data_IF_391038506848
#
_entry.id   IF_391038506848
#
_cell.length_a   1.000
_cell.length_b   1.000
_cell.length_c   1.000
_cell.angle_alpha   90.00
_cell.angle_beta   90.00
_cell.angle_gamma   90.00
#
_symmetry.space_group_name_H-M   'P 1'
#
loop_
_entity.id
_entity.type
_entity.pdbx_description
1 polymer ?
#
# COMPACT_ATOMS: atom_id res chain seq x y z
N UNK A 1 5.06 5.97 17.02
CA UNK A 1 4.48 6.77 15.78
C UNK A 1 4.94 7.50 14.72
N UNK A 2 6.58 8.22 15.13
CA UNK A 2 7.37 8.84 14.06
C UNK A 2 7.83 7.63 12.83
N UNK A 3 8.09 6.15 13.33
CA UNK A 3 9.24 5.65 12.83
C UNK A 3 7.91 5.01 11.49
N UNK A 4 6.42 4.80 11.99
CA UNK A 4 5.59 4.01 11.15
C UNK A 4 4.90 5.02 10.54
N UNK A 5 5.03 6.46 10.46
CA UNK A 5 5.00 7.43 9.66
C UNK A 5 6.21 7.25 8.33
N UNK A 6 7.13 7.31 8.97
CA UNK A 6 8.81 7.16 7.76
C UNK A 6 8.49 6.08 6.85
N UNK A 7 7.90 4.66 7.76
CA UNK A 7 7.40 3.51 6.89
C UNK A 7 6.41 3.64 6.07
N UNK A 8 6.00 4.27 6.55
CA UNK A 8 4.59 4.42 5.50
C UNK A 8 4.29 5.46 4.30
N UNK A 9 5.66 6.66 4.53
CA UNK A 9 5.79 7.44 3.58
C UNK A 9 6.53 6.91 2.86
N UNK A 10 7.90 6.00 2.88
CA UNK A 10 9.11 5.30 2.43
C UNK A 10 8.25 4.22 1.31
N UNK A 11 6.98 3.62 1.63
CA UNK A 11 6.31 2.73 1.00
C UNK A 11 5.77 3.25 0.07
N UNK A 12 5.18 4.29 0.13
CA UNK A 12 4.08 5.20 -0.46
C UNK A 12 4.80 5.75 -1.80
N UNK A 13 6.16 6.38 -1.54
CA UNK A 13 7.15 6.80 -2.36
C UNK A 13 7.28 5.77 -3.60
N UNK A 14 7.59 4.39 -3.20
CA UNK A 14 8.35 3.18 -3.62
C UNK A 14 6.80 2.53 -4.35
N UNK A 15 6.06 2.76 -4.04
CA UNK A 15 4.43 2.56 -4.88
C UNK A 15 4.38 3.65 -5.90
N UNK A 16 4.79 4.94 -5.76
CA UNK A 16 4.03 5.72 -6.76
C UNK A 16 5.38 5.89 -7.72
N UNK A 17 6.63 5.26 -7.53
CA UNK A 17 7.40 5.75 -8.67
C UNK A 17 7.32 4.23 -9.33
N UNK A 18 7.11 3.09 -8.86
CA UNK A 18 6.67 1.36 -9.21
C UNK A 18 5.50 2.07 -10.39
N UNK A 19 4.83 2.76 -10.09
CA UNK A 19 3.16 2.90 -10.99
C UNK A 19 3.85 3.89 -11.94
N UNK A 20 4.39 5.30 -11.23
CA UNK A 20 4.74 5.87 -12.36
C UNK A 20 5.79 5.62 -13.70
N UNK A 21 6.69 5.02 -13.79
CA UNK A 21 7.35 4.24 -14.26
C UNK A 21 6.85 2.85 -15.13
N UNK A 22 5.89 2.55 -14.33
CA UNK A 22 5.21 1.12 -15.26
C UNK A 22 5.87 0.20 -15.03
N UNK A 23 6.39 -0.23 -13.71
CA UNK A 23 7.40 -1.22 -13.69
C UNK A 23 6.89 -2.89 -13.44
N UNK A 24 5.49 -2.57 -13.36
CA UNK A 24 5.04 -4.13 -12.53
C UNK A 24 3.12 -3.41 -12.66
N UNK A 25 2.65 -4.52 -13.13
CA UNK A 25 0.72 -4.35 -12.80
C UNK A 25 0.59 -3.86 -11.19
N UNK A 26 -0.41 -3.06 -12.08
CA UNK A 26 -0.27 -1.77 -11.04
C UNK A 26 -1.44 -2.64 -9.54
N UNK A 27 -2.16 -3.47 -9.78
CA UNK A 27 -2.61 -4.02 -8.71
C UNK A 27 -1.98 -5.09 -7.76
N UNK A 28 -0.60 -5.74 -8.50
CA UNK A 28 0.49 -5.88 -7.70
C UNK A 28 1.35 -5.00 -6.94
N UNK A 29 1.49 -3.91 -7.60
CA UNK A 29 2.62 -2.60 -6.75
C UNK A 29 1.14 -2.20 -5.60
N UNK A 30 0.16 -1.97 -5.63
CA UNK A 30 -0.60 -1.21 -4.74
C UNK A 30 -0.61 -2.52 -3.45
N UNK A 31 -1.48 -4.11 -3.74
CA UNK A 31 -1.19 -4.44 -2.90
C UNK A 31 0.42 -5.68 -2.09
N UNK A 32 1.18 -5.31 -3.01
CA UNK A 32 2.38 -5.37 -2.52
C UNK A 32 2.80 -3.75 -1.30
N UNK A 33 2.56 -2.98 -1.53
CA UNK A 33 2.66 -2.15 -0.78
C UNK A 33 1.75 -2.39 0.29
N UNK A 34 0.68 -2.26 0.87
CA UNK A 34 -0.34 -2.88 1.54
C UNK A 34 -0.03 -3.90 2.09
N UNK A 35 0.92 -5.00 1.88
CA UNK A 35 1.28 -6.32 2.48
C UNK A 35 2.38 -5.81 2.99
N UNK A 36 3.30 -5.06 2.55
CA UNK A 36 5.01 -4.51 3.24
C UNK A 36 4.20 -4.01 4.78
N UNK A 37 3.77 -2.79 4.56
CA UNK A 37 3.00 -2.10 5.31
C UNK A 37 2.55 -3.26 6.67
N UNK A 38 1.88 -4.16 6.76
CA UNK A 38 1.25 -5.19 7.20
C UNK A 38 2.32 -6.03 8.12
N UNK A 39 3.38 -6.18 7.20
CA UNK A 39 4.37 -7.31 7.83
C UNK A 39 5.00 -6.22 8.64
N UNK A 40 5.32 -5.31 8.40
CA UNK A 40 6.08 -3.85 9.27
C UNK A 40 4.99 -3.30 10.24
N UNK A 41 4.36 -4.24 10.58
CA UNK A 41 3.03 -3.85 11.75
C UNK A 41 2.87 -2.25 11.71
N UNK A 42 3.18 -1.55 10.35
CA UNK A 42 2.37 -0.50 10.57
C UNK A 42 0.96 -0.33 10.30
N UNK A 43 -0.02 -1.20 9.77
CA UNK A 43 -1.01 -1.54 9.73
C UNK A 43 -1.18 -2.69 10.37
N UNK A 44 -2.99 -2.80 10.63
CA UNK A 44 -3.57 -4.43 11.36
C UNK A 44 -3.76 -5.04 10.18
N UNK A 45 -4.70 -6.37 9.72
CA UNK A 45 -4.96 -7.04 9.05
C UNK A 45 -6.33 -6.40 8.14
N UNK A 46 -7.40 -6.07 9.93
CA UNK A 46 -8.22 -4.96 9.51
C UNK A 46 -8.52 -4.22 8.42
N UNK A 47 -7.11 -3.16 8.98
CA UNK A 47 -6.52 -2.05 7.76
C UNK A 47 -6.56 -2.18 7.11
N UNK A 48 -5.49 -3.20 6.55
CA UNK A 48 -5.16 -3.87 5.53
C UNK A 48 -6.46 -4.15 4.61
N UNK A 49 -7.44 -4.69 4.64
CA UNK A 49 -8.58 -5.57 4.03
C UNK A 49 -9.82 -4.12 3.76
N UNK A 50 -9.51 -3.06 5.16
CA UNK A 50 -10.68 -2.23 4.62
C UNK A 50 -10.61 -1.44 3.30
N UNK A 51 -9.34 -1.02 2.77
CA UNK A 51 -9.47 -0.71 1.52
C UNK A 51 -10.10 -1.68 0.26
N UNK A 52 -10.01 -2.35 0.91
CA UNK A 52 -11.39 -3.82 -0.14
C UNK A 52 -12.72 -3.54 -0.45
N UNK A 53 -12.87 -3.00 0.74
CA UNK A 53 -14.68 -2.02 0.92
C UNK A 53 -14.87 -0.88 -0.18
N UNK A 54 -13.98 0.00 -0.25
CA UNK A 54 -13.94 1.29 -1.19
C UNK A 54 -15.10 0.54 -2.55
N UNK A 55 -16.01 1.49 -2.62
CA UNK A 55 -17.09 1.32 -4.05
C UNK A 55 -16.62 1.39 -5.11
N UNK A 56 -15.37 2.76 -5.40
CA UNK A 56 -14.98 2.62 -6.43
C UNK A 56 -14.42 1.70 -7.36
N UNK A 57 -13.92 0.97 -6.84
CA UNK A 57 -13.21 -0.20 -8.00
C UNK A 57 -14.31 -0.75 -8.56
N UNK A 58 -15.86 -0.84 -8.54
CA UNK A 58 -16.81 -1.05 -8.90
C UNK A 58 -17.58 -0.37 -9.81
N UNK A 59 -17.49 0.90 -9.60
CA UNK A 59 -18.18 1.95 -10.36
C UNK A 59 -16.99 2.45 -11.71
#
# INVERSE_FOLDING_TARGET
MTLHALLTLAVLAGVLVLLVKDLAAPGLVVFGGVVLLLVLGVVTPREALEGFSNPAPFT
#
